data_IF_765021168836
#
_entry.id   IF_765021168836
#
_cell.length_a   1.000
_cell.length_b   1.000
_cell.length_c   1.000
_cell.angle_alpha   90.00
_cell.angle_beta   90.00
_cell.angle_gamma   90.00
#
_symmetry.space_group_name_H-M   'P 1'
#
loop_
_entity.id
_entity.type
_entity.pdbx_description
1 polymer ?
#
# COMPACT_ATOMS: atom_id res chain seq x y z
N UNK A 1 6.92 -18.89 -2.84
CA UNK A 1 6.09 -18.13 -3.66
C UNK A 1 5.34 -17.02 -2.78
N UNK A 2 5.38 -16.05 -2.10
CA UNK A 2 4.34 -15.57 -1.36
C UNK A 2 3.40 -15.13 -1.92
N UNK A 3 2.25 -15.18 -0.83
CA UNK A 3 0.36 -14.83 -1.39
C UNK A 3 0.28 -14.14 -2.44
N UNK A 4 0.99 -12.71 -2.20
CA UNK A 4 0.49 -11.59 -2.86
C UNK A 4 0.85 -11.62 -4.57
N UNK A 5 2.26 -12.11 -4.93
CA UNK A 5 2.84 -12.69 -5.94
C UNK A 5 1.25 -13.54 -6.56
N UNK A 6 1.34 -14.74 -5.84
CA UNK A 6 0.56 -15.49 -6.65
C UNK A 6 -0.93 -14.39 -6.98
N UNK A 7 -1.48 -13.58 -5.94
CA UNK A 7 -2.74 -13.13 -6.47
C UNK A 7 -2.40 -11.94 -7.53
N UNK A 8 -1.38 -11.41 -7.87
CA UNK A 8 -0.57 -10.62 -8.88
C UNK A 8 -1.07 -11.24 -10.03
N UNK A 9 -0.14 -12.47 -10.07
CA UNK A 9 -0.58 -13.26 -11.61
C UNK A 9 -1.71 -13.33 -11.88
N UNK A 10 -2.61 -13.92 -10.95
CA UNK A 10 -3.94 -14.25 -11.20
C UNK A 10 -5.00 -12.84 -11.83
N UNK A 11 -4.54 -11.71 -11.62
CA UNK A 11 -5.26 -10.21 -11.60
C UNK A 11 -4.46 -10.10 -13.57
N UNK A 12 -3.02 -10.55 -13.69
CA UNK A 12 -2.78 -10.13 -14.84
C UNK A 12 -3.22 -11.20 -16.03
N UNK A 13 -3.21 -12.04 -15.69
CA UNK A 13 -3.58 -13.60 -16.45
C UNK A 13 -4.90 -13.68 -17.62
N UNK A 14 -5.83 -12.79 -16.33
CA UNK A 14 -7.38 -12.97 -17.67
C UNK A 14 -7.48 -11.16 -17.61
N UNK A 15 -7.08 -9.83 -16.56
CA UNK A 15 -7.24 -8.74 -16.98
C UNK A 15 -9.10 -8.79 -16.70
N UNK A 16 -10.01 -9.66 -16.03
CA UNK A 16 -11.26 -10.10 -15.95
C UNK A 16 -11.59 -10.29 -13.98
N UNK A 17 -10.13 -10.12 -13.54
CA UNK A 17 -10.06 -10.16 -12.28
C UNK A 17 -9.64 -8.98 -11.55
N UNK A 18 -10.13 -8.01 -10.50
CA UNK A 18 -9.13 -6.92 -10.10
C UNK A 18 -9.21 -7.82 -8.50
N UNK A 19 -8.34 -7.29 -8.21
CA UNK A 19 -8.08 -7.45 -6.00
C UNK A 19 -7.88 -6.18 -5.49
N UNK A 20 -8.21 -6.44 -4.42
CA UNK A 20 -8.10 -5.47 -3.24
C UNK A 20 -7.62 -6.07 -1.91
N UNK A 21 -6.36 -5.35 -1.77
CA UNK A 21 -5.88 -6.05 -1.06
C UNK A 21 -5.23 -4.93 0.23
N UNK A 22 -5.58 -5.56 1.77
CA UNK A 22 -5.79 -4.41 2.69
C UNK A 22 -4.54 -4.81 3.42
N UNK A 23 -3.49 -4.41 4.23
CA UNK A 23 -2.09 -4.22 4.35
C UNK A 23 -1.59 -3.25 5.27
N UNK A 24 -0.81 -3.78 6.53
CA UNK A 24 -0.04 -2.81 7.21
C UNK A 24 1.53 -2.95 6.58
N UNK A 25 2.10 -4.03 5.71
CA UNK A 25 3.03 -4.23 5.42
C UNK A 25 3.41 -2.96 3.85
N UNK A 26 4.25 -2.17 3.97
CA UNK A 26 4.71 -1.47 3.35
C UNK A 26 5.50 -2.16 1.84
N UNK A 27 6.27 -3.17 2.66
CA UNK A 27 6.84 -3.75 1.36
C UNK A 27 5.68 -4.81 0.01
N UNK A 28 4.62 -4.86 0.66
CA UNK A 28 3.63 -5.62 -0.09
C UNK A 28 3.21 -4.64 -1.06
N UNK A 29 2.99 -3.29 -1.24
CA UNK A 29 2.89 -2.24 -1.82
C UNK A 29 3.64 -2.28 -3.18
N UNK A 30 4.79 -3.13 -3.41
CA UNK A 30 5.75 -3.43 -4.80
C UNK A 30 4.46 -4.19 -5.92
N UNK A 31 3.66 -5.02 -5.49
CA UNK A 31 2.70 -5.90 -6.27
C UNK A 31 1.66 -5.19 -7.03
N UNK A 32 1.44 -4.18 -5.87
CA UNK A 32 0.00 -3.44 -6.88
C UNK A 32 0.11 -2.81 -7.66
N UNK A 33 -1.26 -1.88 -8.79
CA UNK A 33 -1.00 -1.15 -9.24
C UNK A 33 -1.12 0.27 -8.26
N UNK A 34 -1.64 0.49 -7.61
CA UNK A 34 -2.00 1.44 -6.57
C UNK A 34 -2.64 1.22 -5.37
N UNK A 35 -2.98 2.21 -4.40
CA UNK A 35 -3.27 1.85 -2.94
C UNK A 35 -3.67 3.42 -2.69
N UNK A 36 -4.72 3.15 -1.47
CA UNK A 36 -5.95 3.96 -0.85
C UNK A 36 -5.05 3.71 0.51
N UNK A 37 -4.33 5.36 1.06
CA UNK A 37 -4.31 5.51 2.38
C UNK A 37 -5.36 5.82 3.20
N UNK A 38 -5.76 5.58 4.13
CA UNK A 38 -6.90 5.15 5.06
C UNK A 38 -6.58 5.91 6.84
N UNK A 39 -7.33 6.72 7.10
CA UNK A 39 -7.09 7.14 8.96
C UNK A 39 -8.55 7.40 9.26
N UNK A 40 -9.13 7.55 10.57
CA UNK A 40 -10.42 7.40 11.27
C UNK A 40 -11.31 7.00 10.18
N UNK A 41 -11.46 5.77 9.18
CA UNK A 41 -12.32 5.74 8.57
C UNK A 41 -12.73 6.27 7.26
N UNK A 42 -11.53 7.41 7.27
CA UNK A 42 -11.70 8.32 5.90
C UNK A 42 -10.39 8.13 5.13
N UNK A 43 -10.22 7.88 3.55
CA UNK A 43 -9.17 8.42 2.54
C UNK A 43 -8.66 9.33 2.48
N UNK A 44 -7.33 9.45 2.89
CA UNK A 44 -6.37 10.46 3.03
C UNK A 44 -5.51 10.82 1.83
N UNK A 45 -5.12 9.48 1.28
CA UNK A 45 -4.55 9.58 0.07
C UNK A 45 -4.79 8.32 -0.58
N UNK A 46 -5.21 8.78 -2.28
CA UNK A 46 -4.79 7.64 -3.05
C UNK A 46 -3.74 8.01 -4.28
N UNK A 47 -3.15 7.10 -4.76
CA UNK A 47 -2.41 7.31 -5.98
C UNK A 47 -1.69 5.98 -6.71
N UNK A 48 -0.57 6.29 -7.16
CA UNK A 48 0.76 5.43 -7.41
C UNK A 48 1.11 4.65 -6.26
N UNK A 49 1.83 3.32 -6.16
CA UNK A 49 2.73 3.25 -5.12
C UNK A 49 3.68 4.16 -4.85
N UNK A 50 4.43 4.67 -5.44
CA UNK A 50 5.39 5.66 -5.08
C UNK A 50 5.32 6.57 -4.31
N UNK A 51 3.65 7.59 -4.90
CA UNK A 51 3.40 8.52 -4.18
C UNK A 51 3.11 8.14 -2.82
N UNK A 52 2.00 6.94 -2.60
CA UNK A 52 1.90 6.25 -1.72
C UNK A 52 3.14 6.34 -0.65
N UNK A 53 3.86 5.06 -0.98
CA UNK A 53 4.86 5.08 -0.42
C UNK A 53 5.93 5.71 0.43
N UNK A 54 5.73 7.32 -0.31
CA UNK A 54 6.57 8.62 0.11
C UNK A 54 6.11 8.88 0.85
N UNK A 55 4.28 9.31 1.14
CA UNK A 55 3.51 9.51 2.12
C UNK A 55 3.91 8.17 3.26
N UNK A 56 3.37 7.36 3.45
CA UNK A 56 3.67 6.54 4.47
C UNK A 56 5.17 7.10 5.35
N UNK A 57 6.31 6.91 4.24
CA UNK A 57 7.45 6.89 5.14
C UNK A 57 7.61 7.97 5.66
N UNK A 58 6.90 9.34 4.68
CA UNK A 58 7.31 10.59 5.93
C UNK A 58 6.51 10.34 7.19
N UNK A 59 5.16 10.02 6.79
CA UNK A 59 4.84 10.12 8.06
C UNK A 59 5.63 9.35 9.59
N UNK A 60 5.56 8.11 9.01
CA UNK A 60 6.28 7.44 10.14
C UNK A 60 7.54 7.99 10.58
N UNK A 61 8.26 8.88 9.55
CA UNK A 61 9.62 9.83 10.03
C UNK A 61 9.33 10.81 11.60
N UNK A 62 7.76 11.17 11.31
CA UNK A 62 7.46 12.10 12.02
C UNK A 62 6.83 11.15 13.31
N UNK A 63 6.79 10.71 12.99
CA UNK A 63 6.10 9.36 15.04
C UNK A 63 6.71 9.17 15.07
N UNK A 64 8.04 8.54 14.82
CA UNK A 64 9.62 8.17 15.39
C UNK A 64 9.99 9.33 15.93
N UNK A 65 10.25 10.66 15.48
CA UNK A 65 10.80 11.83 15.94
C UNK A 65 10.44 12.30 16.92
N UNK A 66 8.74 11.79 16.84
CA UNK A 66 8.11 12.44 18.03
C UNK A 66 8.35 12.06 19.72
N UNK A 67 9.25 10.38 19.57
CA UNK A 67 9.56 9.92 20.45
C UNK A 67 11.37 10.08 21.37
N UNK A 68 11.74 11.00 20.45
CA UNK A 68 12.96 11.32 21.01
C UNK A 68 13.16 12.39 21.95
N UNK A 69 11.93 13.29 22.40
CA UNK A 69 11.46 14.15 23.35
C UNK A 69 11.57 14.14 25.14
#
# INVERSE_FOLDING_TARGET
MGVVKAVRNSVTASGEVAALWVTHRLEELRYADGAIYMEDGRTIIQGDVSSISRFIKRKQARYFGHFEL
#
